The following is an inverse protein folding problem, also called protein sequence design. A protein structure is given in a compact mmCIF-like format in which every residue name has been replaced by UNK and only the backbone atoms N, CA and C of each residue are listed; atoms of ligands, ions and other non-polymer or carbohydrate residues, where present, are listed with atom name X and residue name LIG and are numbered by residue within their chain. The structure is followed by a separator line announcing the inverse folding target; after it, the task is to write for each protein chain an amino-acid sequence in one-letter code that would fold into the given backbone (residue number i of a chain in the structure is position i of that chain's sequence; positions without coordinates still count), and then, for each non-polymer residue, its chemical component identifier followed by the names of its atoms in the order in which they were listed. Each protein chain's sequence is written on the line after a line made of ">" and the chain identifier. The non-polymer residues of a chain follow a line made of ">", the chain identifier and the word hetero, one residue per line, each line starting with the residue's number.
data_IF_398238836780
#
_entry.id   IF_398238836780
#
_cell.length_a   1.000
_cell.length_b   1.000
_cell.length_c   1.000
_cell.angle_alpha   90.00
_cell.angle_beta   90.00
_cell.angle_gamma   90.00
#
_symmetry.space_group_name_H-M   'P 1'
#
loop_
_entity.id
_entity.type
_entity.pdbx_description
1 polymer ?
#
# COMPACT_ATOMS: atom_id res chain seq x y z
N UNK A 1 15.14 15.33 -29.52
CA UNK A 1 14.30 13.73 -29.07
C UNK A 1 15.13 13.36 -28.40
N UNK A 2 15.03 12.74 -27.01
CA UNK A 2 15.88 12.44 -26.22
C UNK A 2 15.39 11.03 -26.23
N UNK A 3 16.64 9.79 -26.95
CA UNK A 3 16.31 8.67 -26.74
C UNK A 3 17.27 8.28 -25.87
N UNK A 4 16.38 7.39 -24.18
CA UNK A 4 17.02 6.64 -23.65
C UNK A 4 17.53 5.39 -24.02
N UNK A 5 18.38 4.95 -23.26
CA UNK A 5 19.33 3.72 -23.75
C UNK A 5 18.52 2.66 -22.50
N UNK A 6 18.38 1.52 -22.92
CA UNK A 6 17.91 0.59 -22.34
C UNK A 6 18.30 0.14 -20.69
N UNK A 7 19.83 0.78 -20.82
CA UNK A 7 20.45 0.71 -19.65
C UNK A 7 20.19 2.11 -18.46
N UNK A 8 20.22 2.80 -18.91
CA UNK A 8 19.70 4.31 -18.28
C UNK A 8 18.04 4.15 -17.99
N UNK A 9 17.10 3.70 -18.65
CA UNK A 9 16.40 3.00 -18.29
C UNK A 9 15.90 2.06 -16.60
N UNK A 10 16.31 1.13 -16.96
CA UNK A 10 16.87 0.56 -15.94
C UNK A 10 17.57 0.96 -14.49
N UNK A 11 18.66 1.63 -14.81
CA UNK A 11 18.96 2.43 -13.56
C UNK A 11 18.24 3.55 -13.22
N UNK A 12 17.17 4.53 -13.85
CA UNK A 12 16.10 5.25 -13.43
C UNK A 12 15.33 4.49 -12.94
N UNK A 13 14.74 2.94 -13.19
CA UNK A 13 13.52 2.37 -12.25
C UNK A 13 13.96 2.01 -10.85
N UNK A 14 15.32 1.42 -10.91
CA UNK A 14 16.09 1.11 -9.98
C UNK A 14 16.02 2.03 -9.05
N UNK A 15 16.84 3.26 -9.16
CA UNK A 15 16.68 4.49 -8.21
C UNK A 15 15.44 5.09 -7.67
N UNK A 16 14.54 5.40 -8.71
CA UNK A 16 13.02 5.57 -8.33
C UNK A 16 12.31 4.82 -7.33
N UNK A 17 12.60 3.31 -7.87
CA UNK A 17 12.09 2.40 -6.72
C UNK A 17 12.71 2.67 -5.14
N UNK A 18 13.58 2.95 -5.42
CA UNK A 18 14.71 3.21 -3.96
C UNK A 18 13.84 4.33 -3.49
N UNK A 19 14.24 5.29 -3.66
CA UNK A 19 13.51 6.78 -3.64
C UNK A 19 12.10 6.06 -2.98
N UNK A 20 11.00 5.64 -3.45
CA UNK A 20 9.63 5.32 -3.55
C UNK A 20 9.73 4.27 -1.66
N UNK A 21 10.92 3.44 -2.09
CA UNK A 21 10.84 2.35 -0.68
C UNK A 21 11.76 3.54 0.42
N UNK A 22 12.28 4.39 0.30
CA UNK A 22 12.51 5.51 1.52
C UNK A 22 11.47 5.88 1.64
N UNK A 23 10.74 6.40 0.84
CA UNK A 23 9.83 7.75 0.88
C UNK A 23 8.30 6.22 1.74
N UNK A 24 8.33 5.56 1.73
CA UNK A 24 7.30 4.71 2.04
C UNK A 24 7.86 4.32 3.95
N UNK A 25 8.67 3.62 3.93
CA UNK A 25 9.62 3.43 5.01
C UNK A 25 9.63 4.92 6.15
N UNK A 26 9.86 5.78 5.63
CA UNK A 26 9.42 7.26 6.40
C UNK A 26 8.04 7.58 6.28
N UNK A 27 7.31 7.53 5.50
CA UNK A 27 5.22 6.93 6.05
C UNK A 27 5.26 6.45 6.81
N UNK A 28 5.76 4.99 7.03
CA UNK A 28 5.27 4.26 8.18
C UNK A 28 5.39 4.76 9.55
N UNK A 29 6.88 5.29 9.68
CA UNK A 29 6.97 5.75 10.99
C UNK A 29 6.83 6.96 11.40
N UNK A 30 6.48 7.92 10.39
CA UNK A 30 5.37 8.90 10.77
C UNK A 30 4.54 9.52 11.29
N UNK A 31 3.50 7.79 10.38
CA UNK A 31 1.64 7.88 10.47
C UNK A 31 1.42 6.96 11.32
N UNK A 32 2.19 5.46 11.00
CA UNK A 32 1.51 4.56 11.68
C UNK A 32 3.10 3.48 12.52
N UNK A 33 3.60 4.62 13.65
CA UNK A 33 4.31 4.60 14.76
C UNK A 33 4.45 3.20 15.44
N UNK A 34 2.83 3.12 16.18
CA UNK A 34 2.54 1.96 16.69
C UNK A 34 2.60 0.36 16.28
N UNK A 35 2.86 0.62 14.71
CA UNK A 35 3.26 -0.74 13.44
C UNK A 35 4.68 -0.59 13.51
N UNK A 36 5.43 0.44 13.59
CA UNK A 36 6.74 0.27 13.50
C UNK A 36 7.49 0.10 14.80
N UNK A 37 7.10 0.05 15.55
CA UNK A 37 7.26 -0.68 16.85
C UNK A 37 7.00 -2.07 17.46
N UNK A 38 5.86 -2.49 16.92
CA UNK A 38 5.45 -3.66 16.88
C UNK A 38 6.55 -4.45 16.19
N UNK A 39 6.71 -4.26 14.74
CA UNK A 39 7.27 -5.21 13.84
C UNK A 39 8.71 -4.32 13.71
N UNK A 40 9.39 -3.45 14.44
CA UNK A 40 11.00 -2.72 13.93
C UNK A 40 10.97 -2.84 12.57
N UNK A 41 12.22 -2.98 12.38
CA UNK A 41 12.85 -2.45 10.80
C UNK A 41 12.85 -3.17 9.95
N UNK A 42 13.12 -4.52 10.47
CA UNK A 42 12.72 -5.60 9.80
C UNK A 42 11.21 -5.85 8.45
N UNK A 43 10.61 -5.63 9.80
CA UNK A 43 8.72 -5.60 9.42
C UNK A 43 8.42 -4.45 8.53
N UNK A 44 9.14 -3.49 9.06
CA UNK A 44 8.51 -2.19 7.95
C UNK A 44 9.20 -2.16 6.23
N UNK A 45 10.46 -2.90 6.35
CA UNK A 45 10.95 -3.32 5.25
C UNK A 45 10.33 -3.96 4.10
N UNK A 46 9.73 -5.31 5.32
CA UNK A 46 9.06 -6.35 4.62
C UNK A 46 7.54 -6.30 3.91
N UNK A 47 7.34 -5.25 4.56
CA UNK A 47 5.69 -4.42 4.23
C UNK A 47 6.03 -3.61 2.98
N UNK A 48 7.13 -2.77 3.42
CA UNK A 48 7.08 -1.67 1.92
C UNK A 48 7.51 -2.60 0.63
N UNK A 49 8.33 -3.30 0.81
CA UNK A 49 8.59 -4.42 -0.56
C UNK A 49 7.46 -4.88 -0.61
N UNK A 50 6.47 -5.95 0.15
CA UNK A 50 5.20 -6.14 -0.67
C UNK A 50 4.13 -5.28 -1.06
N UNK A 51 4.24 -3.78 -0.76
CA UNK A 51 3.08 -2.98 -1.07
C UNK A 51 3.94 -2.59 -2.21
N UNK A 52 4.97 -2.44 -2.32
CA UNK A 52 5.78 -2.08 -4.11
C UNK A 52 5.11 -3.60 -5.27
N UNK A 53 5.37 -4.44 -5.15
CA UNK A 53 5.69 -5.66 -5.32
C UNK A 53 3.64 -5.23 -5.74
N UNK A 54 3.08 -5.14 -4.97
CA UNK A 54 1.46 -5.67 -4.99
C UNK A 54 1.08 -4.18 -5.78
N UNK A 55 1.37 -2.93 -5.92
CA UNK A 55 1.65 -1.87 -6.65
C UNK A 55 1.46 -2.06 -7.95
N UNK A 56 2.91 -2.62 -8.42
CA UNK A 56 3.30 -2.98 -9.80
C UNK A 56 2.48 -4.20 -10.60
N UNK A 57 1.60 -4.73 -9.80
CA UNK A 57 1.16 -6.30 -10.51
C UNK A 57 -0.32 -5.69 -10.34
N UNK A 58 -0.97 -4.26 -9.85
CA UNK A 58 -2.14 -3.92 -10.51
C UNK A 58 -1.80 -2.66 -10.82
N UNK A 59 -0.65 -2.28 -11.23
CA UNK A 59 0.24 -1.03 -11.95
C UNK A 59 -0.47 -0.01 -11.07
N UNK A 60 -0.59 0.74 -9.73
CA UNK A 60 -1.09 1.14 -9.24
C UNK A 60 -0.29 2.65 -9.39
N UNK A 61 -0.96 4.28 -8.98
CA UNK A 61 -0.34 5.04 -9.19
C UNK A 61 0.20 5.88 -7.99
N UNK A 62 1.42 6.24 -7.83
CA UNK A 62 1.93 6.37 -6.62
C UNK A 62 0.82 6.56 -5.83
N UNK A 63 0.07 7.32 -5.49
CA UNK A 63 -0.73 7.62 -4.47
C UNK A 63 -1.45 6.29 -3.61
N UNK A 64 -1.74 5.57 -4.90
CA UNK A 64 -2.57 4.06 -5.08
C UNK A 64 -1.52 3.19 -4.27
N UNK A 65 -0.29 3.44 -4.52
CA UNK A 65 0.56 2.60 -3.38
C UNK A 65 0.59 2.72 -2.19
N UNK A 66 0.88 3.92 -1.73
CA UNK A 66 0.74 4.64 -0.13
C UNK A 66 -0.56 3.91 0.52
N UNK A 67 -1.64 3.96 -0.45
CA UNK A 67 -2.62 3.87 0.36
C UNK A 67 -3.02 2.16 0.40
N UNK A 68 -2.20 1.12 -0.54
CA UNK A 68 -1.92 -0.11 -0.08
C UNK A 68 -1.37 -0.38 0.87
N UNK A 69 0.27 0.30 0.84
CA UNK A 69 0.87 0.13 1.99
C UNK A 69 0.04 0.51 3.40
N UNK A 70 -0.83 1.19 3.46
CA UNK A 70 -1.41 1.12 4.50
C UNK A 70 -2.70 0.40 5.19
N UNK A 71 -3.25 -0.39 3.93
CA UNK A 71 -4.13 -1.28 4.25
C UNK A 71 -3.57 -2.33 4.23
N UNK A 72 -2.09 -2.87 4.23
CA UNK A 72 -1.13 -3.38 4.24
C UNK A 72 -0.90 -3.90 5.56
N UNK A 73 -0.77 -2.42 6.39
CA UNK A 73 -0.07 -2.42 7.62
C UNK A 73 -1.00 -2.24 8.97
N UNK A 74 -2.63 -2.57 8.15
CA UNK A 74 -4.06 -2.23 9.32
C UNK A 74 -4.31 -3.83 9.01
N UNK A 75 -4.24 -4.25 7.94
CA UNK A 75 -4.63 -5.82 7.80
C UNK A 75 -4.17 -7.22 7.77
N UNK A 76 -2.74 -6.31 7.43
CA UNK A 76 -1.70 -7.45 6.92
C UNK A 76 -1.15 -7.69 5.62
N UNK A 77 0.00 -9.11 5.58
CA UNK A 77 0.38 -8.96 4.00
C UNK A 77 -0.99 -10.07 3.29
N UNK A 78 -1.58 -10.75 4.49
CA UNK A 78 -2.68 -12.09 3.39
C UNK A 78 -4.21 -11.70 3.83
N UNK A 79 -4.41 -10.34 3.79
CA UNK A 79 -5.70 -9.82 3.61
C UNK A 79 -6.34 -10.44 2.76
N UNK A 80 -5.86 -10.78 1.55
CA UNK A 80 -6.83 -11.65 0.88
C UNK A 80 -7.49 -12.81 0.87
N UNK A 81 -6.35 -12.97 1.73
CA UNK A 81 -7.38 -15.21 2.00
C UNK A 81 -7.83 -14.35 3.36
N UNK A 82 -8.03 -13.61 4.58
CA UNK A 82 -8.49 -13.11 5.53
C UNK A 82 -9.97 -13.31 5.38
N UNK A 83 -10.83 -14.35 6.32
CA UNK A 83 -12.14 -13.73 5.92
C UNK A 83 -12.88 -12.95 6.39
N UNK A 84 -11.94 -12.03 7.83
CA UNK A 84 -12.54 -11.02 8.08
C UNK A 84 -12.51 -9.88 6.98
N UNK A 85 -11.03 -9.85 5.88
CA UNK A 85 -11.16 -8.86 5.05
C UNK A 85 -11.87 -9.04 3.73
N UNK A 86 -12.72 -10.33 3.72
CA UNK A 86 -13.29 -10.13 2.34
C UNK A 86 -13.82 -8.88 1.79
N UNK A 87 -14.85 -8.08 2.78
CA UNK A 87 -15.20 -6.95 2.11
C UNK A 87 -14.23 -6.06 0.86
N UNK A 88 -12.48 -6.04 1.62
CA UNK A 88 -11.84 -5.37 1.29
C UNK A 88 -11.28 -5.92 -0.32
N UNK A 89 -11.43 -7.34 0.01
CA UNK A 89 -11.10 -7.48 -1.83
C UNK A 89 -12.23 -7.43 -2.52
N UNK A 90 -13.76 -7.46 -2.18
CA UNK A 90 -15.05 -7.63 -2.98
C UNK A 90 -14.47 -5.71 -3.49
N UNK A 91 -14.28 -5.11 -2.62
CA UNK A 91 -14.52 -3.43 -2.95
C UNK A 91 -13.42 -3.14 -4.00
N UNK A 92 -11.65 -4.00 -3.94
CA UNK A 92 -10.95 -3.64 -5.05
C UNK A 92 -11.11 -4.09 -6.18
N UNK A 93 -11.58 -5.74 -6.25
CA UNK A 93 -11.87 -6.53 -7.47
C UNK A 93 -13.98 -5.83 -7.87
N UNK A 94 -14.61 -5.01 -7.26
CA UNK A 94 -15.73 -4.00 -7.93
C UNK A 94 -15.47 -3.25 -8.83
N UNK A 95 -15.30 -3.64 -10.28
CA UNK A 95 -15.58 -2.80 -11.65
C UNK A 95 -16.55 -1.68 -11.49
N UNK A 96 -17.39 -2.07 -10.59
CA UNK A 96 -18.77 -0.69 -10.94
C UNK A 96 -17.75 0.41 -9.70
N UNK A 97 -17.12 0.41 -8.97
CA UNK A 97 -16.17 1.58 -8.31
C UNK A 97 -15.44 2.19 -9.23
N UNK A 98 -15.23 1.37 -10.72
CA UNK A 98 -14.56 2.69 -11.75
C UNK A 98 -13.01 2.28 -11.22
N UNK A 99 -11.97 2.69 -11.67
CA UNK A 99 -10.42 2.51 -11.72
C UNK A 99 -9.97 2.29 -10.75
N UNK A 100 -8.93 2.06 -10.72
CA UNK A 100 -8.22 0.94 -9.35
C UNK A 100 -7.58 1.92 -8.62
N UNK A 101 -7.52 3.10 -8.91
CA UNK A 101 -7.39 4.41 -8.03
C UNK A 101 -8.16 4.83 -7.15
N UNK A 102 -10.14 4.71 -8.09
CA UNK A 102 -11.37 5.21 -6.99
C UNK A 102 -11.31 4.21 -6.23
N UNK A 103 -11.30 2.82 -6.83
CA UNK A 103 -11.27 1.61 -5.91
C UNK A 103 -10.47 1.54 -4.41
N UNK A 104 -8.98 2.13 -4.56
CA UNK A 104 -7.97 1.73 -3.58
C UNK A 104 -8.43 3.58 -2.60
N UNK A 105 -9.34 4.32 -3.04
CA UNK A 105 -9.75 5.28 -2.37
C UNK A 105 -10.81 4.95 -1.48
N UNK A 106 -11.54 4.07 -1.57
CA UNK A 106 -12.94 3.54 -1.18
C UNK A 106 -12.49 2.90 -0.38
N UNK A 107 -11.80 1.39 -0.74
CA UNK A 107 -11.07 1.10 0.48
C UNK A 107 -10.46 1.52 1.58
N UNK A 108 -9.65 2.30 1.29
CA UNK A 108 -8.77 3.27 2.08
C UNK A 108 -10.13 4.31 3.43
N UNK A 109 -10.98 4.62 2.62
CA UNK A 109 -12.29 5.44 3.39
C UNK A 109 -12.83 4.52 4.13
N UNK A 110 -13.10 3.42 3.84
CA UNK A 110 -13.89 2.27 4.71
C UNK A 110 -12.77 1.58 5.22
N UNK A 111 -12.17 1.05 5.68
CA UNK A 111 -10.88 0.73 6.77
C UNK A 111 -11.02 1.92 7.29
N UNK A 112 -10.92 3.23 6.99
CA UNK A 112 -10.70 4.07 8.58
C UNK A 112 -11.74 4.59 9.08
N UNK A 113 -13.06 4.40 8.48
CA UNK A 113 -14.87 4.31 9.17
C UNK A 113 -14.44 2.93 9.82
N UNK A 114 -14.44 1.97 9.58
CA UNK A 114 -14.41 0.91 10.75
C UNK A 114 -13.29 0.72 11.53
N UNK A 115 -12.32 2.05 11.54
CA UNK A 115 -11.23 2.00 12.89
C UNK A 115 -11.51 2.45 14.30
N UNK A 116 -13.00 4.29 13.12
CA UNK A 116 -13.35 4.54 14.04
C UNK A 116 -14.43 4.15 15.08
N UNK A 117 -15.05 2.90 14.50
CA UNK A 117 -15.87 2.29 15.56
C UNK A 117 -15.39 1.65 16.36
N UNK A 118 -14.31 0.53 15.49
CA UNK A 118 -13.74 0.44 16.89
C UNK A 118 -13.45 1.11 18.15
N UNK A 119 -12.84 2.31 17.97
CA UNK A 119 -12.38 2.85 19.43
C UNK A 119 -13.40 3.87 19.94
N UNK A 120 -15.17 3.43 19.65
CA UNK A 120 -16.29 3.68 20.27
C UNK A 120 -16.34 2.60 21.88
N UNK A 121 -16.28 1.81 21.14
CA UNK A 121 -16.68 0.40 22.12
C UNK A 121 -16.08 -0.39 22.62
N UNK A 122 -14.44 0.46 22.79
CA UNK A 122 -13.39 0.30 24.06
C UNK A 122 -12.98 1.39 25.00
#
# INVERSE_FOLDING_TARGET
>A
MIQISAKQYEALTSASDLRLSEDMEQHVYAHLPSYAEEHGRAGVKQIVQAAIARSRQWQLSRRATFQMLNLLCLYGNEFESDAQCQWLVDVLNDEAFGDMSARMNMAQSEALGKLAIDQEES
#
